data_IF_333440005619
#
_entry.id   IF_333440005619
#
_cell.length_a   1.000
_cell.length_b   1.000
_cell.length_c   1.000
_cell.angle_alpha   90.00
_cell.angle_beta   90.00
_cell.angle_gamma   90.00
#
_symmetry.space_group_name_H-M   'P 1'
#
loop_
_entity.id
_entity.type
_entity.pdbx_description
1 polymer ?
#
# COMPACT_ATOMS: atom_id res chain seq x y z
N UNK A 1 -11.98 0.14 11.36
CA UNK A 1 -11.44 -0.44 9.87
C UNK A 1 -10.15 -0.56 10.12
N UNK A 2 -9.57 -1.39 9.44
CA UNK A 2 -8.02 -1.45 9.02
C UNK A 2 -7.26 -0.76 7.29
N UNK A 3 -6.23 -0.26 7.14
CA UNK A 3 -5.56 0.36 6.65
C UNK A 3 -4.38 -0.25 5.95
N UNK A 4 -3.96 -0.04 4.57
CA UNK A 4 -3.30 -1.08 3.89
C UNK A 4 -2.39 0.15 3.26
N UNK A 5 -1.08 0.32 3.55
CA UNK A 5 -0.22 1.46 2.82
C UNK A 5 0.56 0.96 1.79
N UNK A 6 0.41 1.45 0.38
CA UNK A 6 1.17 1.56 -0.80
C UNK A 6 2.49 1.84 -0.66
N UNK A 7 3.15 2.11 -1.72
CA UNK A 7 4.75 2.07 -2.11
C UNK A 7 4.79 3.70 -1.80
N UNK A 8 3.71 4.25 -2.33
CA UNK A 8 4.44 6.12 -2.57
C UNK A 8 3.93 6.48 -1.07
N UNK A 9 2.61 5.84 -0.49
CA UNK A 9 2.61 6.47 0.72
C UNK A 9 3.76 6.31 1.86
N UNK A 10 4.32 4.60 1.98
CA UNK A 10 5.42 4.57 2.55
C UNK A 10 6.40 5.83 2.45
N UNK A 11 6.61 6.03 0.74
CA UNK A 11 7.59 6.81 0.35
C UNK A 11 7.56 7.84 1.18
N UNK A 12 6.10 8.35 0.90
CA UNK A 12 6.55 9.92 2.12
C UNK A 12 6.20 9.72 2.99
N UNK A 13 6.25 8.96 3.67
CA UNK A 13 6.82 8.99 4.93
C UNK A 13 8.27 8.92 5.50
N UNK A 14 8.70 8.44 4.69
CA UNK A 14 10.41 8.65 4.60
C UNK A 14 10.99 10.27 4.49
N UNK A 15 9.59 10.82 3.32
CA UNK A 15 9.90 12.21 2.89
C UNK A 15 9.63 13.01 4.06
N UNK A 16 8.98 12.49 4.96
CA UNK A 16 8.49 13.61 5.98
C UNK A 16 7.59 14.43 5.65
N UNK A 17 6.62 14.08 4.72
CA UNK A 17 5.16 14.44 4.00
C UNK A 17 4.25 14.62 5.26
N UNK A 18 4.10 15.99 6.30
CA UNK A 18 3.45 16.24 6.87
C UNK A 18 1.90 15.67 7.15
N UNK A 19 1.03 15.71 5.58
CA UNK A 19 -0.44 15.31 5.49
C UNK A 19 -0.08 13.19 5.64
N UNK A 20 0.37 12.89 5.69
CA UNK A 20 0.34 11.44 5.67
C UNK A 20 0.41 10.81 7.07
N UNK A 21 2.13 11.92 8.28
CA UNK A 21 2.23 12.01 9.17
C UNK A 21 1.05 12.22 9.78
N UNK A 22 0.31 13.30 9.32
CA UNK A 22 -0.97 13.52 10.44
C UNK A 22 -2.34 13.20 10.18
N UNK A 23 -2.31 12.16 9.25
CA UNK A 23 -3.02 10.92 8.81
C UNK A 23 -3.29 9.52 10.09
N UNK A 24 -1.81 9.22 9.94
CA UNK A 24 -1.10 7.95 10.50
C UNK A 24 -1.55 8.58 12.07
N UNK A 25 -0.99 9.95 12.67
CA UNK A 25 -1.40 9.79 13.54
C UNK A 25 -3.21 9.75 14.73
N UNK A 26 -3.39 10.15 13.55
CA UNK A 26 -5.31 10.57 13.99
C UNK A 26 -5.68 8.67 13.90
N UNK A 27 -4.84 7.95 13.41
CA UNK A 27 -5.64 6.18 12.93
C UNK A 27 -4.88 5.49 14.40
N UNK A 28 -4.21 6.43 14.69
CA UNK A 28 -3.21 5.39 15.96
C UNK A 28 -4.28 5.94 17.09
N UNK A 29 -4.33 7.46 17.18
CA UNK A 29 -5.43 7.84 18.33
C UNK A 29 -6.64 7.28 18.53
N UNK A 30 -7.11 6.74 17.08
CA UNK A 30 -8.08 6.04 17.47
C UNK A 30 -8.39 4.73 16.83
N UNK A 31 -7.06 4.41 17.29
CA UNK A 31 -6.99 2.28 18.07
C UNK A 31 -7.03 2.08 16.45
N UNK A 32 -7.12 2.50 15.18
CA UNK A 32 -7.35 1.76 14.31
C UNK A 32 -5.75 0.71 13.44
N UNK A 33 -6.00 0.36 12.63
CA UNK A 33 -5.14 -0.75 12.24
C UNK A 33 -4.46 -0.27 11.13
N UNK A 34 -2.66 -0.09 10.96
CA UNK A 34 -2.21 0.28 9.68
C UNK A 34 -1.12 -0.85 9.30
N UNK A 35 -1.51 -1.62 8.26
CA UNK A 35 -0.10 -2.56 7.47
C UNK A 35 0.69 -2.42 6.33
N UNK A 36 1.79 -3.00 6.22
CA UNK A 36 2.10 -2.65 5.34
C UNK A 36 2.26 -3.39 4.44
N UNK A 37 2.07 -4.01 2.64
CA UNK A 37 1.88 -4.83 1.94
C UNK A 37 3.56 -5.34 1.97
N UNK A 38 3.70 -6.85 1.84
CA UNK A 38 5.03 -7.51 1.50
C UNK A 38 5.38 -6.89 0.21
N UNK A 39 4.55 -6.62 -0.98
CA UNK A 39 5.06 -6.28 -2.08
C UNK A 39 5.82 -4.35 -1.82
N UNK A 40 4.84 -3.98 -1.04
CA UNK A 40 5.93 -2.40 -0.49
C UNK A 40 6.73 -2.40 0.30
N UNK A 41 7.25 -3.63 0.92
CA UNK A 41 8.39 -3.68 1.30
C UNK A 41 9.57 -4.23 0.56
N UNK A 42 9.39 -5.68 -0.02
CA UNK A 42 9.95 -5.73 -1.17
C UNK A 42 10.11 -4.10 -2.06
N UNK A 43 9.47 -3.65 -2.44
CA UNK A 43 10.35 -2.43 -3.53
C UNK A 43 10.49 -1.08 -3.03
N UNK A 44 10.63 -0.64 -1.66
CA UNK A 44 11.76 0.14 -0.88
C UNK A 44 12.44 -0.58 -0.53
N UNK A 45 12.93 -1.69 0.34
CA UNK A 45 13.62 -2.07 0.26
C UNK A 45 15.10 -2.48 -0.68
N UNK A 46 14.15 -3.51 -1.89
CA UNK A 46 15.41 -2.84 -2.98
C UNK A 46 16.16 -1.75 -3.69
N UNK A 47 14.98 -0.64 -3.40
CA UNK A 47 15.22 0.84 -3.57
C UNK A 47 16.36 1.53 -2.53
N UNK A 48 16.65 1.43 -1.59
CA UNK A 48 17.57 1.36 -0.27
C UNK A 48 19.01 0.51 -0.63
N UNK A 49 18.40 -1.01 -1.02
CA UNK A 49 19.48 -1.63 -1.43
C UNK A 49 20.64 -1.09 -2.19
N UNK A 50 20.10 -0.92 -3.21
CA UNK A 50 20.75 -0.50 -4.66
C UNK A 50 21.36 0.99 -4.80
N UNK A 51 21.20 1.64 -3.68
CA UNK A 51 21.74 2.85 -3.42
C UNK A 51 22.11 2.96 -2.29
N UNK A 52 22.68 2.02 -1.57
CA UNK A 52 23.25 1.75 -0.37
C UNK A 52 22.79 2.50 0.60
N UNK A 53 21.59 2.86 0.81
CA UNK A 53 21.17 3.29 1.71
C UNK A 53 20.82 3.23 3.47
N UNK A 54 22.04 2.97 3.96
CA UNK A 54 21.90 2.38 5.03
C UNK A 54 21.03 2.96 6.48
N UNK A 55 21.17 3.75 6.77
CA UNK A 55 20.49 4.71 7.12
C UNK A 55 18.56 4.76 7.31
N UNK A 56 18.43 4.26 5.50
CA UNK A 56 17.34 4.14 5.64
C UNK A 56 16.66 2.94 5.44
N UNK A 57 17.50 2.07 5.59
CA UNK A 57 17.21 0.74 5.68
C UNK A 57 16.84 0.19 6.83
N UNK A 58 17.02 0.97 8.04
CA UNK A 58 17.27 0.98 9.44
C UNK A 58 16.11 1.55 9.47
N UNK A 59 15.84 2.20 9.17
CA UNK A 59 14.22 3.10 9.17
C UNK A 59 12.90 2.48 8.68
N UNK A 60 13.36 2.17 7.73
CA UNK A 60 12.61 0.83 7.47
C UNK A 60 12.39 -0.52 8.15
N UNK A 61 13.44 -0.80 8.74
CA UNK A 61 12.65 -2.04 9.60
C UNK A 61 12.07 -1.28 11.04
N UNK A 62 12.52 -0.16 11.41
CA UNK A 62 11.35 0.80 12.66
C UNK A 62 10.22 0.49 12.29
N UNK A 63 10.06 1.34 10.75
CA UNK A 63 8.43 1.21 10.33
C UNK A 63 8.29 -0.42 10.51
N UNK A 64 8.50 -1.17 9.94
CA UNK A 64 7.85 -2.52 9.74
C UNK A 64 7.75 -3.25 11.11
N UNK A 65 8.46 -3.11 12.49
CA UNK A 65 8.46 -3.24 13.68
C UNK A 65 6.74 -2.79 14.29
N UNK A 66 6.91 -1.10 13.51
CA UNK A 66 5.36 -0.70 14.13
C UNK A 66 4.38 -1.04 13.24
N UNK A 67 4.49 -0.93 12.26
CA UNK A 67 2.92 -1.28 11.60
C UNK A 67 3.41 -2.99 10.77
N UNK A 68 2.46 -3.89 10.72
CA UNK A 68 2.82 -5.25 10.71
C UNK A 68 2.88 -5.22 9.27
N UNK A 69 3.63 -5.96 8.29
CA UNK A 69 3.62 -6.44 7.26
C UNK A 69 3.19 -7.41 7.03
N UNK A 70 2.11 -7.66 6.03
CA UNK A 70 0.80 -8.84 5.08
C UNK A 70 1.49 -9.52 4.02
N UNK A 71 2.18 -10.48 4.72
CA UNK A 71 2.42 -11.58 3.36
C UNK A 71 1.60 -11.97 2.30
N UNK A 72 1.85 -12.64 1.58
CA UNK A 72 0.93 -13.30 0.31
C UNK A 72 1.06 -14.88 0.88
N UNK A 73 -0.28 -14.92 2.19
CA UNK A 73 0.26 -16.23 2.47
C UNK A 73 -1.12 -17.01 2.68
N UNK A 74 -1.71 -16.30 1.80
CA UNK A 74 -3.28 -17.02 1.32
C UNK A 74 -3.74 -17.57 -0.24
N UNK A 75 -4.23 -18.87 -0.44
CA UNK A 75 -4.30 -18.53 -1.96
C UNK A 75 -5.97 -17.57 -2.04
N UNK A 76 -6.36 -17.06 -1.64
CA UNK A 76 -7.40 -16.34 -1.42
C UNK A 76 -7.19 -14.68 -2.02
N UNK A 77 -5.99 -14.27 -1.59
CA UNK A 77 -5.21 -13.45 -2.56
C UNK A 77 -4.99 -13.40 -3.85
N UNK A 78 -4.39 -14.76 -3.84
CA UNK A 78 -3.57 -15.46 -5.20
C UNK A 78 -4.98 -14.94 -6.26
N UNK A 79 -6.19 -15.88 -5.82
CA UNK A 79 -7.60 -16.32 -6.59
C UNK A 79 -8.04 -14.84 -7.17
N UNK A 80 -8.07 -13.78 -5.96
CA UNK A 80 -8.50 -12.44 -6.05
C UNK A 80 -7.45 -11.76 -6.90
N UNK A 81 -6.09 -12.00 -6.62
CA UNK A 81 -5.41 -11.55 -7.99
C UNK A 81 -6.16 -11.31 -9.27
N UNK A 82 -5.84 -13.02 -9.31
CA UNK A 82 -6.33 -13.09 -10.69
C UNK A 82 -7.37 -12.91 -11.47
N UNK A 83 -8.64 -12.78 -10.67
CA UNK A 83 -9.76 -12.48 -11.06
C UNK A 83 -9.79 -10.79 -11.29
N UNK A 84 -8.61 -9.96 -10.65
CA UNK A 84 -8.26 -8.49 -10.90
C UNK A 84 -7.86 -8.38 -12.54
N UNK A 85 -6.90 -8.99 -12.45
CA UNK A 85 -5.87 -9.20 -14.04
C UNK A 85 -6.80 -9.31 -15.10
N UNK A 86 -7.99 -10.38 -15.00
CA UNK A 86 -8.83 -10.72 -15.75
C UNK A 86 -9.68 -9.73 -16.31
N UNK A 87 -10.19 -9.35 -15.41
CA UNK A 87 -11.74 -8.26 -15.45
C UNK A 87 -10.32 -7.24 -16.05
N UNK A 88 -9.52 -6.52 -15.66
CA UNK A 88 -8.83 -5.53 -16.36
C UNK A 88 -7.78 -5.83 -17.39
N UNK A 89 -7.86 -6.84 -17.81
CA UNK A 89 -7.26 -7.30 -19.48
C UNK A 89 -8.52 -7.26 -20.19
N UNK A 90 -9.72 -7.35 -19.67
CA UNK A 90 -11.22 -8.17 -20.96
C UNK A 90 -11.55 -6.59 -20.77
N UNK A 91 -11.38 -5.25 -19.58
CA UNK A 91 -11.79 -3.56 -20.11
C UNK A 91 -10.65 -3.19 -20.60
N UNK A 92 -9.13 -3.67 -21.28
CA UNK A 92 -8.31 -3.11 -21.55
C UNK A 92 -7.79 -1.90 -21.05
N UNK A 93 -7.70 -1.82 -19.26
CA UNK A 93 -7.04 -1.13 -18.67
C UNK A 93 -6.38 -2.29 -17.33
N UNK A 94 -4.94 -2.83 -18.41
CA UNK A 94 -4.20 -2.74 -17.34
C UNK A 94 -3.22 -2.46 -16.55
N UNK A 95 -3.06 -2.86 -15.30
CA UNK A 95 -1.83 -2.41 -14.52
C UNK A 95 -1.11 -3.60 -14.13
N UNK A 96 0.22 -2.90 -13.28
CA UNK A 96 1.39 -3.49 -12.75
C UNK A 96 1.11 -4.66 -11.62
N UNK A 97 1.38 -6.13 -12.13
CA UNK A 97 1.20 -7.38 -10.95
C UNK A 97 1.34 -7.00 -9.57
N UNK A 98 2.25 -5.96 -9.41
CA UNK A 98 2.62 -5.81 -7.72
C UNK A 98 1.86 -4.81 -7.00
N UNK A 99 0.79 -3.91 -8.32
CA UNK A 99 -0.51 -3.02 -7.83
C UNK A 99 -1.26 -4.41 -7.39
N UNK A 100 -1.72 -5.16 -8.74
CA UNK A 100 -2.84 -6.62 -8.85
C UNK A 100 -2.73 -6.99 -6.84
N UNK A 101 -1.52 -7.30 -6.47
CA UNK A 101 -1.38 -8.37 -5.52
C UNK A 101 -1.90 -7.19 -4.21
N UNK A 102 -1.60 -6.12 -4.09
CA UNK A 102 -1.70 -5.03 -2.90
C UNK A 102 -3.49 -4.93 -3.23
N UNK A 103 -3.30 -4.44 -4.24
CA UNK A 103 -5.16 -4.26 -4.45
C UNK A 103 -5.86 -5.66 -3.94
N UNK A 104 -5.27 -6.92 -4.19
CA UNK A 104 -5.60 -8.36 -3.72
C UNK A 104 -5.58 -9.00 -2.35
N UNK A 105 -4.78 -7.73 -1.82
CA UNK A 105 -4.03 -8.21 -0.14
C UNK A 105 -5.42 -7.18 0.67
N UNK A 106 -5.76 -6.25 -0.10
CA UNK A 106 -6.51 -4.99 0.46
C UNK A 106 -7.65 -5.34 0.74
N UNK A 107 -8.72 -6.67 -0.49
CA UNK A 107 -9.99 -6.65 -0.49
C UNK A 107 -10.05 -7.98 0.39
N UNK A 108 -9.12 -8.81 0.19
CA UNK A 108 -9.15 -10.18 1.18
C UNK A 108 -8.96 -9.56 2.94
N UNK A 109 -8.49 -9.14 3.10
CA UNK A 109 -8.58 -8.60 4.65
C UNK A 109 -9.41 -7.53 4.70
N UNK A 110 -10.15 -7.20 4.11
CA UNK A 110 -11.37 -5.93 3.70
C UNK A 110 -10.21 -4.77 4.97
N UNK A 111 -9.89 -3.93 3.92
CA UNK A 111 -8.54 -3.37 4.71
C UNK A 111 -8.89 -1.64 3.58
N UNK A 112 -8.84 -0.60 4.20
CA UNK A 112 -8.69 0.62 3.11
C UNK A 112 -7.37 0.31 2.33
N UNK A 113 -7.66 0.52 1.03
CA UNK A 113 -5.59 0.62 0.29
C UNK A 113 -5.81 2.37 0.17
N UNK A 114 -4.23 2.99 0.88
CA UNK A 114 -4.20 4.47 1.16
C UNK A 114 -3.26 4.05 -0.14
N UNK A 115 -3.36 5.02 -1.29
CA UNK A 115 -2.19 5.09 -2.29
C UNK A 115 -3.01 6.52 -2.98
N UNK A 116 -1.61 7.01 -3.71
CA UNK A 116 -1.77 8.20 -4.88
C UNK A 116 -1.76 7.84 -6.23
N UNK A 117 -2.25 6.12 -6.43
CA UNK A 117 -1.65 6.34 -7.81
C UNK A 117 -3.24 5.60 -8.19
N UNK A 118 -3.21 6.37 -9.15
CA UNK A 118 -4.83 6.52 -10.06
C UNK A 118 -5.53 5.57 -10.71
N UNK A 119 -3.99 4.41 -10.98
CA UNK A 119 -4.81 3.12 -11.73
C UNK A 119 -5.45 2.25 -10.96
N UNK A 120 -5.01 2.47 -9.62
CA UNK A 120 -5.93 1.53 -8.26
C UNK A 120 -7.58 1.74 -8.89
N UNK A 121 -7.82 2.94 -9.42
CA UNK A 121 -9.19 3.28 -9.04
C UNK A 121 -10.03 2.33 -10.10
N UNK A 122 -9.18 1.70 -11.54
CA UNK A 122 -9.33 0.65 -12.00
C UNK A 122 -10.03 -0.79 -10.97
N UNK A 123 -9.32 -0.88 -9.82
CA UNK A 123 -9.93 -2.02 -9.66
C UNK A 123 -11.18 -2.30 -8.67
N UNK A 124 -12.41 -2.98 -9.23
CA UNK A 124 -13.42 -2.97 -8.61
C UNK A 124 -13.25 -4.17 -6.95
N UNK A 125 -14.46 -3.38 -6.19
CA UNK A 125 -14.42 -3.77 -4.82
C UNK A 125 -12.86 -2.87 -3.97
N UNK A 126 -12.56 -2.59 -4.67
CA UNK A 126 -11.42 -1.71 -3.67
C UNK A 126 -11.84 -0.18 -2.83
N UNK A 127 -11.56 -0.63 -1.44
CA UNK A 127 -11.75 0.84 -0.97
C UNK A 127 -10.50 1.36 -1.06
N UNK A 128 -10.39 3.04 -1.53
CA UNK A 128 -8.82 3.28 -1.55
C UNK A 128 -9.30 4.77 -1.50
N UNK A 129 -8.54 4.93 -0.51
CA UNK A 129 -8.37 6.47 -0.10
C UNK A 129 -7.06 7.04 -0.32
N UNK A 130 -6.55 8.73 -0.81
CA UNK A 130 -5.57 8.82 -1.30
C UNK A 130 -5.32 10.67 -0.26
N UNK A 131 -4.35 9.65 0.93
CA UNK A 131 -3.77 11.26 1.50
C UNK A 131 -3.00 12.39 1.26
N UNK A 132 -2.44 11.98 -0.16
CA UNK A 132 -1.29 12.96 -1.31
C UNK A 132 -2.30 14.15 -1.63
N UNK A 133 -3.50 13.77 -2.22
CA UNK A 133 -4.16 14.36 -2.97
C UNK A 133 -4.27 15.83 -2.68
N UNK A 134 -4.12 16.98 -3.47
CA UNK A 134 -4.43 18.31 -3.06
C UNK A 134 -5.60 18.26 -3.07
N UNK A 135 -5.61 19.56 -1.91
CA UNK A 135 -7.09 20.40 -1.88
C UNK A 135 -7.56 20.99 -2.98
N UNK A 136 -8.71 20.84 -3.57
CA UNK A 136 -9.25 21.91 -4.86
C UNK A 136 -9.64 23.05 -3.62
N UNK A 137 -8.72 24.39 -3.57
CA UNK A 137 -9.35 25.47 -3.29
C UNK A 137 -10.38 26.22 -3.92
#
# INVERSE_FOLDING_TARGET
MGYLLDTNIVSAIFKNNLKVIIELDKLRTQGEKVFISGMTYYEIQRGFLAVKATKKLINLENLCNEYKVLLLDDMAIFQKASEIYADLKQRGLPIQDADIFIAATAIIHNLILVSHDSDLLRVKELQLENWLQKELN
#
